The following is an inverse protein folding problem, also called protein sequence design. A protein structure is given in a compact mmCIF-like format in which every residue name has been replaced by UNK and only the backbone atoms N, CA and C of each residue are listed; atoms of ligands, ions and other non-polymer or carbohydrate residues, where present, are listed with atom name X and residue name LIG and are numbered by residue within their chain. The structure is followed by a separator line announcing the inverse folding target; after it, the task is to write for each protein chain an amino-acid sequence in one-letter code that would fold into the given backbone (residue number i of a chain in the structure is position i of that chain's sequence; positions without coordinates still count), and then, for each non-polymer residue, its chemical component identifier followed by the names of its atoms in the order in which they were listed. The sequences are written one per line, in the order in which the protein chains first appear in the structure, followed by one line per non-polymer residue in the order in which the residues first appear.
data_IF_972862019344
#
_entry.id   IF_972862019344
#
_cell.length_a   1.000
_cell.length_b   1.000
_cell.length_c   1.000
_cell.angle_alpha   90.00
_cell.angle_beta   90.00
_cell.angle_gamma   90.00
#
_symmetry.space_group_name_H-M   'P 1'
#
loop_
_entity.id
_entity.type
_entity.pdbx_description
1 polymer ?
#
# COMPACT_ATOMS: atom_id res chain seq x y z
N UNK A 1 4.50 -15.73 25.25
CA UNK A 1 4.36 -14.70 24.48
C UNK A 1 4.86 -14.46 23.19
N UNK A 2 4.72 -14.09 22.68
CA UNK A 2 4.97 -13.82 21.03
C UNK A 2 6.46 -12.93 21.30
N UNK A 3 7.36 -12.93 20.63
CA UNK A 3 8.80 -11.90 21.02
C UNK A 3 8.90 -11.55 19.70
N UNK A 4 8.92 -10.40 19.82
CA UNK A 4 8.72 -9.19 18.12
C UNK A 4 10.73 -8.66 18.52
N UNK A 5 11.49 -8.69 17.54
CA UNK A 5 13.21 -8.54 17.39
C UNK A 5 12.43 -7.02 16.54
N UNK A 6 12.77 -5.73 17.12
CA UNK A 6 12.33 -4.69 16.31
C UNK A 6 13.91 -4.13 15.82
N UNK A 7 14.08 -3.75 14.30
CA UNK A 7 15.59 -3.39 13.81
C UNK A 7 15.63 -2.52 13.33
N UNK A 8 15.49 -1.00 13.55
CA UNK A 8 14.81 -0.17 13.35
C UNK A 8 15.67 1.59 13.26
N UNK A 9 16.31 2.65 12.87
CA UNK A 9 18.11 3.28 12.73
C UNK A 9 17.01 4.57 13.62
N UNK A 10 15.72 4.70 13.34
CA UNK A 10 14.76 6.00 13.81
C UNK A 10 14.29 5.50 15.31
N UNK A 11 15.43 5.76 16.18
CA UNK A 11 15.55 6.09 17.42
C UNK A 11 14.03 6.63 18.37
N UNK A 12 13.39 7.47 17.75
CA UNK A 12 12.33 8.06 18.10
C UNK A 12 10.60 7.15 17.63
N UNK A 13 11.02 6.38 16.29
CA UNK A 13 10.15 5.61 16.00
C UNK A 13 10.30 4.15 16.45
N UNK A 14 11.43 3.90 16.47
CA UNK A 14 11.48 2.47 17.75
C UNK A 14 10.97 2.78 18.86
N UNK A 15 11.22 3.19 19.43
CA UNK A 15 10.59 4.11 21.18
C UNK A 15 9.51 3.80 21.11
N UNK A 16 8.57 4.49 20.04
CA UNK A 16 7.08 4.62 19.52
C UNK A 16 6.45 3.43 19.63
N UNK A 17 7.15 2.38 18.89
CA UNK A 17 6.57 0.99 18.21
C UNK A 17 6.93 0.32 19.29
N UNK A 18 7.98 -0.25 19.74
CA UNK A 18 8.01 -0.62 21.37
C UNK A 18 6.98 -0.38 22.24
N UNK A 19 7.11 0.68 22.82
CA UNK A 19 5.41 1.00 23.45
C UNK A 19 4.43 0.59 23.31
N UNK A 20 4.02 0.68 22.00
CA UNK A 20 2.76 0.30 21.34
C UNK A 20 2.41 -1.28 21.74
N UNK A 21 3.63 -2.27 20.85
CA UNK A 21 3.64 -3.37 20.99
C UNK A 21 3.50 -4.07 22.53
N UNK A 22 4.24 -3.28 23.01
CA UNK A 22 4.46 -3.70 24.60
C UNK A 22 3.47 -3.43 25.66
N UNK A 23 2.16 -2.57 25.08
CA UNK A 23 1.04 -2.38 25.41
C UNK A 23 -0.22 -3.26 24.85
N UNK A 24 0.08 -3.63 23.46
CA UNK A 24 -0.70 -4.99 22.87
C UNK A 24 -0.40 -6.25 23.81
N UNK A 25 0.77 -6.36 24.26
CA UNK A 25 1.18 -7.82 25.05
C UNK A 25 2.12 -8.66 24.58
N UNK A 26 3.09 -8.01 23.62
CA UNK A 26 4.76 -8.69 23.27
C UNK A 26 5.59 -8.39 24.40
N UNK A 27 6.35 -9.04 23.93
CA UNK A 27 7.78 -8.82 23.97
C UNK A 27 8.91 -8.49 23.33
N UNK A 28 9.76 -7.39 23.75
CA UNK A 28 10.10 -6.89 22.46
C UNK A 28 11.93 -6.75 23.09
N UNK A 29 12.54 -6.87 22.14
CA UNK A 29 13.99 -6.39 21.66
C UNK A 29 14.40 -5.23 20.64
N UNK A 30 14.66 -4.22 20.85
CA UNK A 30 14.79 -3.07 20.04
C UNK A 30 16.24 -3.19 19.43
N UNK A 31 16.77 -3.23 18.49
CA UNK A 31 18.25 -2.68 17.45
C UNK A 31 18.30 -1.60 16.85
N UNK A 32 19.39 -0.69 16.54
CA UNK A 32 19.79 0.36 15.99
C UNK A 32 20.49 -0.33 14.65
N UNK A 33 21.67 -1.16 14.85
CA UNK A 33 22.81 -1.51 13.74
C UNK A 33 22.90 -3.36 13.50
N UNK A 34 23.30 -3.29 12.42
CA UNK A 34 23.20 -4.59 11.43
C UNK A 34 24.25 -5.25 12.60
N UNK A 35 25.33 -4.87 13.33
CA UNK A 35 26.58 -5.48 14.07
C UNK A 35 26.39 -6.84 14.42
N UNK A 36 25.25 -6.95 15.33
CA UNK A 36 24.96 -8.18 16.41
C UNK A 36 24.01 -8.86 16.21
N UNK A 37 23.42 -8.68 14.70
CA UNK A 37 22.11 -9.33 14.26
C UNK A 37 21.73 -11.00 14.68
N UNK A 38 23.30 -11.79 14.27
CA UNK A 38 22.93 -12.79 14.39
C UNK A 38 22.96 -13.48 15.76
N UNK A 39 23.54 -12.45 16.33
CA UNK A 39 23.78 -13.09 18.12
C UNK A 39 22.57 -12.85 18.89
N UNK A 40 22.17 -11.62 18.43
CA UNK A 40 20.69 -11.04 19.13
C UNK A 40 19.61 -12.57 18.30
N UNK A 41 19.64 -12.37 17.26
CA UNK A 41 18.37 -13.38 16.47
C UNK A 41 18.80 -14.84 17.78
N UNK A 42 19.66 -15.32 17.69
CA UNK A 42 20.13 -16.57 18.47
C UNK A 42 20.00 -16.72 19.75
N UNK A 43 19.85 -15.28 20.57
CA UNK A 43 20.55 -15.18 22.24
C UNK A 43 18.66 -15.38 22.38
N UNK A 44 17.73 -14.25 21.77
CA UNK A 44 16.42 -14.06 21.71
C UNK A 44 15.53 -14.76 21.30
N UNK A 45 15.81 -15.50 20.46
CA UNK A 45 15.00 -16.32 19.40
C UNK A 45 13.74 -15.78 18.87
N UNK A 46 13.25 -14.49 18.02
CA UNK A 46 12.51 -13.86 18.39
C UNK A 46 11.77 -14.33 17.08
N UNK A 47 10.12 -14.41 17.20
CA UNK A 47 8.99 -15.12 16.64
C UNK A 47 8.91 -14.77 15.39
N UNK A 48 8.71 -13.43 15.35
CA UNK A 48 8.59 -12.16 14.45
C UNK A 48 10.08 -10.98 14.71
N UNK A 49 10.26 -10.85 13.08
CA UNK A 49 11.31 -10.05 13.17
C UNK A 49 10.33 -8.27 12.05
N UNK A 50 10.88 -7.64 12.69
CA UNK A 50 10.04 -6.10 11.98
C UNK A 50 11.26 -5.07 11.56
N UNK A 51 11.91 -5.23 10.28
CA UNK A 51 13.11 -4.25 9.43
C UNK A 51 12.69 -3.43 9.42
N UNK A 52 13.12 -1.78 9.40
CA UNK A 52 13.00 -0.42 9.02
C UNK A 52 13.96 0.29 8.83
N UNK A 53 14.30 0.64 8.07
CA UNK A 53 15.88 1.33 7.34
C UNK A 53 16.76 1.88 6.54
N UNK A 54 17.47 2.44 6.15
CA UNK A 54 17.88 2.28 4.94
C UNK A 54 19.13 3.51 5.10
N UNK A 55 19.62 3.39 6.29
CA UNK A 55 20.85 4.25 6.64
C UNK A 55 22.53 3.22 6.37
N UNK A 56 23.51 3.65 6.81
CA UNK A 56 24.84 3.16 6.48
C UNK A 56 25.18 2.10 8.08
N UNK A 57 24.09 2.09 8.55
CA UNK A 57 24.79 1.61 10.22
C UNK A 57 23.35 0.23 10.21
N UNK A 58 22.17 0.82 9.33
CA UNK A 58 20.99 -0.42 8.91
C UNK A 58 20.57 -0.22 7.94
N UNK A 59 20.24 -1.82 7.15
CA UNK A 59 19.63 -1.34 5.77
C UNK A 59 18.85 -2.81 5.86
N UNK A 60 17.42 -2.40 5.74
CA UNK A 60 16.65 -3.65 5.40
C UNK A 60 17.02 -4.77 4.68
N UNK A 61 17.08 -4.20 3.78
CA UNK A 61 17.56 -5.18 2.66
C UNK A 61 18.82 -6.33 2.87
N UNK A 62 19.77 -5.33 3.20
CA UNK A 62 20.90 -5.92 3.96
C UNK A 62 20.64 -7.39 5.16
N UNK A 63 20.13 -7.06 6.07
CA UNK A 63 19.03 -7.87 7.45
C UNK A 63 18.25 -9.19 6.67
N UNK A 64 17.57 -8.84 5.72
CA UNK A 64 16.88 -9.56 4.60
C UNK A 64 17.79 -11.07 3.73
N UNK A 65 18.73 -10.36 3.47
CA UNK A 65 19.74 -11.27 2.79
C UNK A 65 20.60 -11.73 3.84
N UNK A 66 20.69 -11.32 4.85
CA UNK A 66 21.29 -12.11 5.84
C UNK A 66 20.71 -12.91 6.47
N UNK A 67 19.29 -12.56 7.20
CA UNK A 67 18.30 -13.67 7.57
C UNK A 67 18.12 -14.98 6.82
N UNK A 68 18.27 -14.77 5.09
CA UNK A 68 18.15 -15.67 4.41
C UNK A 68 19.35 -16.91 4.69
N UNK A 69 20.25 -16.26 4.41
CA UNK A 69 21.46 -16.79 4.44
C UNK A 69 22.23 -17.98 6.12
N UNK A 70 21.33 -17.26 7.22
CA UNK A 70 21.30 -18.07 8.26
C UNK A 70 20.48 -18.94 8.72
N UNK A 71 19.16 -18.78 7.56
CA UNK A 71 18.09 -19.50 7.86
C UNK A 71 17.79 -20.82 8.25
N UNK A 72 18.83 -21.68 7.98
CA UNK A 72 18.53 -23.24 8.28
C UNK A 72 17.62 -23.84 9.40
N UNK A 73 18.05 -23.15 10.33
CA UNK A 73 16.76 -23.43 12.20
C UNK A 73 15.91 -22.55 12.27
N UNK A 74 15.58 -21.24 11.94
CA UNK A 74 15.00 -20.10 12.10
C UNK A 74 13.92 -19.78 12.03
N UNK A 75 12.43 -20.07 12.46
CA UNK A 75 10.83 -20.40 11.59
C UNK A 75 10.84 -18.84 11.86
N UNK A 76 11.23 -17.30 12.13
CA UNK A 76 10.49 -16.13 12.46
C UNK A 76 9.78 -15.48 11.55
N UNK A 77 8.85 -15.18 11.69
CA UNK A 77 8.36 -14.36 10.25
C UNK A 77 8.80 -12.64 10.25
N UNK A 78 9.03 -12.92 8.83
CA UNK A 78 9.70 -11.00 8.91
C UNK A 78 9.37 -10.25 8.49
N UNK A 79 8.87 -8.70 8.94
CA UNK A 79 7.99 -7.73 8.04
C UNK A 79 9.36 -6.61 7.67
N UNK A 80 9.23 -6.42 6.77
CA UNK A 80 10.04 -5.39 5.76
C UNK A 80 9.82 -4.16 5.85
N UNK A 81 9.95 -2.75 5.72
CA UNK A 81 9.39 -1.95 5.39
C UNK A 81 10.89 -0.87 5.17
N UNK A 82 9.97 -0.28 3.61
CA UNK A 82 11.36 0.12 2.73
C UNK A 82 10.94 1.67 2.71
N UNK A 83 11.09 2.38 2.35
CA UNK A 83 11.12 3.62 1.49
C UNK A 83 10.04 3.86 0.29
N UNK A 84 8.98 4.62 0.13
CA UNK A 84 8.08 4.44 -1.06
C UNK A 84 8.84 4.75 -2.69
N UNK A 85 10.30 5.59 -2.59
CA UNK A 85 11.00 5.33 -3.63
C UNK A 85 11.67 4.58 -3.80
N UNK A 86 11.58 3.42 -2.94
CA UNK A 86 12.59 2.55 -2.65
C UNK A 86 12.34 1.21 -3.90
N UNK A 87 13.03 0.94 -4.96
CA UNK A 87 12.44 0.39 -5.93
C UNK A 87 13.53 -1.17 -5.84
N UNK A 88 12.80 -2.24 -5.71
CA UNK A 88 13.28 -3.27 -5.68
C UNK A 88 13.67 -4.42 -6.59
N UNK A 89 14.74 -5.14 -7.40
CA UNK A 89 14.27 -5.49 -8.32
C UNK A 89 13.77 -6.47 -8.21
N UNK A 90 12.98 -7.88 -8.66
CA UNK A 90 12.46 -8.72 -8.56
C UNK A 90 13.03 -9.85 -8.05
N UNK A 91 14.49 -9.60 -8.80
CA UNK A 91 15.29 -11.28 -9.04
C UNK A 91 15.96 -10.61 -7.32
N UNK A 92 16.02 -9.49 -6.99
CA UNK A 92 16.43 -9.73 -5.13
C UNK A 92 15.28 -9.69 -4.34
N UNK A 93 14.15 -9.77 -4.53
CA UNK A 93 13.15 -9.89 -3.73
C UNK A 93 12.74 -11.75 -3.56
N UNK A 94 12.84 -12.27 -4.66
CA UNK A 94 13.03 -13.32 -4.39
C UNK A 94 14.42 -14.45 -3.21
N UNK A 95 15.31 -13.66 -3.61
CA UNK A 95 16.62 -13.52 -2.40
C UNK A 95 16.24 -13.22 -0.99
N UNK A 96 15.28 -12.77 -0.67
CA UNK A 96 15.23 -11.98 0.67
C UNK A 96 14.17 -12.89 1.38
N UNK A 97 14.19 -13.15 2.54
CA UNK A 97 13.63 -13.66 3.79
C UNK A 97 12.43 -12.79 4.27
N UNK A 98 11.35 -12.79 3.91
CA UNK A 98 9.84 -11.71 3.95
C UNK A 98 8.50 -12.34 3.92
N UNK A 99 7.89 -12.26 4.83
CA UNK A 99 6.10 -12.66 4.80
C UNK A 99 5.23 -11.48 4.51
N UNK A 100 5.94 -10.38 4.98
CA UNK A 100 5.41 -9.13 4.49
C UNK A 100 6.33 -7.98 4.02
N UNK A 101 5.65 -7.06 2.99
CA UNK A 101 6.52 -6.25 2.69
C UNK A 101 5.59 -4.74 2.64
N UNK A 102 6.43 -3.69 3.71
CA UNK A 102 5.27 -2.53 3.47
C UNK A 102 6.23 -1.08 3.05
N UNK A 103 5.30 -0.25 3.25
CA UNK A 103 6.30 0.97 2.36
C UNK A 103 5.60 2.54 3.41
N UNK A 104 7.05 3.00 3.74
CA UNK A 104 6.85 4.36 4.28
C UNK A 104 6.25 5.09 3.32
N UNK A 105 5.31 5.99 4.06
CA UNK A 105 4.94 6.43 5.09
C UNK A 105 4.04 5.44 6.19
N UNK A 106 4.14 4.76 6.79
CA UNK A 106 3.49 3.59 7.78
C UNK A 106 3.28 4.01 9.51
N UNK A 107 2.24 4.04 9.45
CA UNK A 107 1.94 4.05 10.98
C UNK A 107 2.14 2.67 11.67
N UNK A 108 2.29 3.25 13.24
CA UNK A 108 2.33 1.76 13.74
C UNK A 108 1.58 1.41 14.09
N UNK A 109 0.23 1.75 13.98
CA UNK A 109 -0.83 0.86 13.96
C UNK A 109 -1.10 -0.53 12.75
N UNK A 110 -0.69 0.18 11.18
CA UNK A 110 -0.58 -0.79 10.59
C UNK A 110 0.49 -1.41 10.45
N UNK A 111 1.39 -1.28 11.03
CA UNK A 111 2.83 -2.60 11.35
C UNK A 111 2.29 -3.45 12.37
N UNK A 112 1.43 -3.03 13.44
CA UNK A 112 0.85 -4.09 14.34
C UNK A 112 -0.49 -4.67 13.58
N UNK A 113 -1.12 -4.10 12.95
CA UNK A 113 -2.40 -5.26 12.39
C UNK A 113 -1.90 -6.07 11.70
N UNK A 114 -0.42 -5.63 10.71
CA UNK A 114 0.17 -7.03 9.83
C UNK A 114 0.60 -7.93 11.02
N UNK A 115 1.38 -7.29 12.18
CA UNK A 115 1.82 -8.58 12.83
C UNK A 115 0.56 -9.32 13.40
N UNK A 116 -0.23 -9.16 13.78
CA UNK A 116 -1.28 -9.54 14.26
C UNK A 116 -2.14 -10.53 13.07
N UNK A 117 -1.49 -10.34 11.91
CA UNK A 117 -2.56 -10.86 10.61
C UNK A 117 -1.55 -12.44 10.78
N UNK A 118 0.15 -12.24 11.14
CA UNK A 118 0.24 -13.42 11.49
C UNK A 118 0.69 -14.29 12.45
N UNK A 119 -0.36 -13.35 13.90
CA UNK A 119 0.07 -14.02 14.84
C UNK A 119 -1.16 -15.41 15.27
N UNK A 120 -2.22 -15.51 14.31
CA UNK A 120 -3.10 -17.05 13.78
C UNK A 120 -4.32 -16.93 15.43
N UNK A 121 -3.71 -15.89 16.46
CA UNK A 121 -4.50 -16.21 17.74
C UNK A 121 -5.78 -15.26 17.58
N UNK A 122 -6.00 -15.13 19.23
CA UNK A 122 -7.29 -14.23 19.21
C UNK A 122 -7.15 -12.49 19.04
N UNK A 123 -6.81 -12.20 17.57
CA UNK A 123 -6.35 -11.16 16.65
C UNK A 123 -7.43 -9.75 17.51
N UNK A 124 -8.88 -10.23 17.65
CA UNK A 124 -10.07 -9.47 17.40
C UNK A 124 -9.48 -8.68 18.80
N UNK A 125 -9.32 -9.63 20.30
CA UNK A 125 -9.38 -8.56 21.27
C UNK A 125 -7.88 -7.42 21.55
N UNK A 126 -7.21 -8.06 20.84
CA UNK A 126 -5.24 -7.50 20.67
C UNK A 126 -5.88 -6.27 19.86
N UNK A 127 -6.46 -6.68 18.45
CA UNK A 127 -7.04 -5.12 17.77
C UNK A 127 -7.84 -4.21 18.86
N UNK A 128 -8.60 -5.24 19.45
CA UNK A 128 -9.95 -4.20 20.18
C UNK A 128 -8.87 -3.39 21.09
N UNK A 129 -8.01 -3.99 21.67
CA UNK A 129 -7.14 -2.94 22.76
C UNK A 129 -6.44 -1.91 22.18
N UNK A 130 -5.86 -2.13 21.01
CA UNK A 130 -4.81 -0.99 20.23
C UNK A 130 -5.97 -0.34 19.61
N UNK A 131 -7.17 -0.17 18.76
CA UNK A 131 -7.82 0.39 18.69
C UNK A 131 -7.96 1.93 19.67
N UNK A 132 -8.76 0.85 21.14
CA UNK A 132 -9.08 1.80 21.93
C UNK A 132 -7.62 2.68 22.64
N UNK A 133 -6.52 2.36 22.30
CA UNK A 133 -5.23 2.93 22.22
C UNK A 133 -4.90 3.96 21.79
N UNK A 134 -5.56 3.59 20.59
CA UNK A 134 -5.26 4.42 19.35
C UNK A 134 -6.53 5.76 19.08
N UNK A 135 -7.44 5.34 19.99
CA UNK A 135 -8.35 6.68 20.56
C UNK A 135 -8.32 7.26 21.90
N UNK A 136 -7.27 6.78 22.60
CA UNK A 136 -7.51 7.54 24.22
C UNK A 136 -6.13 8.15 24.37
N UNK A 137 -5.23 7.61 23.88
CA UNK A 137 -3.88 8.08 23.97
C UNK A 137 -3.57 9.06 23.38
N UNK A 138 -3.08 10.83 23.65
CA UNK A 138 -2.96 11.67 22.79
C UNK A 138 -1.95 11.85 22.57
N UNK A 139 -0.89 11.24 22.97
CA UNK A 139 0.61 11.26 22.55
C UNK A 139 0.66 10.80 21.73
N UNK A 140 0.10 9.40 21.35
CA UNK A 140 0.12 8.38 20.22
C UNK A 140 -0.42 8.85 19.24
N UNK A 141 -1.68 9.83 19.02
CA UNK A 141 -2.27 10.55 18.23
C UNK A 141 -1.59 11.65 17.38
N UNK A 142 -0.93 12.42 18.00
CA UNK A 142 0.22 13.19 18.04
C UNK A 142 1.29 12.90 17.41
N UNK A 143 1.75 11.98 17.31
CA UNK A 143 3.14 11.01 17.01
C UNK A 143 2.60 10.60 15.65
N UNK A 144 1.55 9.50 15.71
CA UNK A 144 1.04 9.23 13.99
C UNK A 144 0.43 10.35 13.17
N UNK A 145 0.11 11.33 13.66
CA UNK A 145 -0.52 12.30 12.71
C UNK A 145 0.70 12.97 12.26
N UNK A 146 1.97 12.99 12.92
CA UNK A 146 2.87 13.98 12.74
C UNK A 146 3.30 12.96 11.60
N UNK A 147 3.34 11.77 11.58
CA UNK A 147 4.16 11.04 10.86
C UNK A 147 3.54 10.71 9.40
N UNK A 148 2.27 10.74 9.42
CA UNK A 148 1.20 10.28 8.21
C UNK A 148 0.99 11.93 7.73
N UNK A 149 0.70 12.78 8.28
CA UNK A 149 1.16 14.43 7.31
C UNK A 149 1.83 14.42 6.31
N UNK A 150 2.90 13.91 6.78
CA UNK A 150 4.08 13.56 5.29
C UNK A 150 3.38 12.95 4.11
N UNK A 151 2.60 11.85 4.46
CA UNK A 151 1.63 11.32 2.99
C UNK A 151 0.73 11.93 2.50
N UNK A 152 0.19 13.14 3.42
CA UNK A 152 -1.29 13.42 2.89
C UNK A 152 -2.68 12.50 3.68
N UNK A 153 -1.96 11.48 4.55
CA UNK A 153 -3.60 10.32 5.01
C UNK A 153 -3.57 10.85 6.45
N UNK A 154 -4.39 11.19 7.34
CA UNK A 154 -4.96 11.37 8.43
C UNK A 154 -5.02 9.76 9.45
N UNK A 155 -4.40 9.85 10.68
CA UNK A 155 -4.82 8.45 11.44
C UNK A 155 -6.37 7.86 11.77
N UNK A 156 -7.14 9.05 10.94
CA UNK A 156 -8.83 8.51 11.29
C UNK A 156 -9.11 8.01 10.06
N UNK A 157 -8.43 8.49 8.94
CA UNK A 157 -9.01 7.45 7.81
C UNK A 157 -8.28 6.13 7.99
N UNK A 158 -7.17 6.16 8.60
CA UNK A 158 -6.38 4.64 9.05
C UNK A 158 -7.17 3.70 9.79
N UNK A 159 -7.74 4.53 10.97
CA UNK A 159 -8.11 4.18 12.08
C UNK A 159 -9.91 3.60 11.18
N UNK A 160 -10.49 4.26 10.75
CA UNK A 160 -11.53 3.94 9.64
C UNK A 160 -11.40 2.64 9.07
N UNK A 161 -10.45 2.65 7.83
CA UNK A 161 -10.21 1.63 7.28
C UNK A 161 -9.82 0.61 7.72
N UNK A 162 -9.22 0.66 9.07
CA UNK A 162 -8.89 -0.56 9.60
C UNK A 162 -10.32 -1.02 9.84
N UNK A 163 -11.22 -0.20 10.98
CA UNK A 163 -12.81 -0.50 11.18
C UNK A 163 -13.55 -1.28 10.48
N UNK A 164 -13.52 -0.80 8.66
CA UNK A 164 -13.95 -1.69 7.80
C UNK A 164 -13.70 -2.31 7.66
N UNK A 165 -12.28 -3.05 6.94
CA UNK A 165 -11.97 -4.34 7.29
C UNK A 165 -12.52 -5.39 8.26
N UNK A 166 -12.96 -4.87 9.15
CA UNK A 166 -13.77 -5.84 10.33
C UNK A 166 -14.96 -6.15 10.28
N UNK A 167 -15.95 -5.13 9.47
CA UNK A 167 -17.46 -5.58 8.82
C UNK A 167 -17.31 -6.04 7.64
N UNK A 168 -16.46 -6.19 6.94
CA UNK A 168 -16.31 -7.00 5.61
C UNK A 168 -15.92 -8.87 6.11
N UNK A 169 -14.95 -8.86 7.27
CA UNK A 169 -15.03 -9.94 7.30
C UNK A 169 -15.80 -11.03 8.45
N UNK A 170 -16.64 -10.34 8.83
CA UNK A 170 -17.95 -11.22 9.56
C UNK A 170 -18.92 -10.93 8.58
N UNK A 171 -19.43 -10.23 7.86
CA UNK A 171 -20.63 -10.48 6.78
C UNK A 171 -20.08 -11.31 5.70
N UNK A 172 -19.03 -12.67 5.36
CA UNK A 172 -19.40 -13.60 3.93
C UNK A 172 -20.28 -14.79 4.25
N UNK A 173 -21.27 -14.96 4.53
CA UNK A 173 -22.51 -15.92 4.17
C UNK A 173 -22.06 -16.16 2.84
N UNK A 174 -21.84 -17.04 1.70
CA UNK A 174 -21.96 -16.88 0.67
C UNK A 174 -23.46 -16.97 -0.04
N UNK A 175 -23.94 -15.97 -0.78
CA UNK A 175 -25.02 -16.07 -1.80
C UNK A 175 -24.30 -15.72 -3.12
N UNK A 176 -24.59 -16.13 -4.35
CA UNK A 176 -23.96 -16.30 -5.31
C UNK A 176 -24.20 -14.84 -6.27
N UNK A 177 -23.41 -14.93 -7.02
CA UNK A 177 -23.13 -13.16 -7.72
C UNK A 177 -24.50 -13.13 -8.95
N UNK A 178 -25.09 -12.46 -8.63
CA UNK A 178 -25.84 -11.77 -10.01
C UNK A 178 -25.41 -10.51 -10.40
N UNK A 179 -24.90 -10.23 -12.18
CA UNK A 179 -24.42 -8.91 -12.23
C UNK A 179 -26.02 -8.20 -12.83
N UNK A 180 -26.12 -7.27 -12.24
CA UNK A 180 -26.88 -6.30 -12.98
C UNK A 180 -26.15 -4.84 -12.81
N UNK A 181 -26.08 -3.86 -13.94
CA UNK A 181 -25.51 -2.66 -13.65
C UNK A 181 -26.10 -1.58 -12.63
N UNK A 182 -25.61 -0.74 -11.87
CA UNK A 182 -26.03 0.21 -10.92
C UNK A 182 -26.79 1.52 -12.06
N UNK A 183 -28.20 1.37 -11.86
CA UNK A 183 -29.01 2.65 -11.93
C UNK A 183 -28.93 3.56 -10.26
N UNK A 184 -28.34 4.64 -10.97
CA UNK A 184 -27.98 6.21 -9.87
C UNK A 184 -28.95 6.98 -9.79
N UNK A 185 -30.14 6.91 -8.78
CA UNK A 185 -30.99 8.06 -8.28
C UNK A 185 -30.21 8.39 -7.03
N UNK A 186 -29.96 9.63 -6.84
CA UNK A 186 -29.87 10.48 -5.39
C UNK A 186 -31.47 10.54 -4.44
N UNK A 187 -31.74 10.14 -3.31
CA UNK A 187 -32.34 10.55 -2.38
C UNK A 187 -32.03 11.04 -1.11
N UNK A 188 -32.37 12.29 -1.12
CA UNK A 188 -31.57 12.92 -0.13
C UNK A 188 -32.92 12.73 0.86
N UNK A 189 -32.41 12.45 2.22
CA UNK A 189 -33.05 12.48 3.20
C UNK A 189 -32.61 13.37 4.33
N UNK A 190 -33.31 14.86 4.23
CA UNK A 190 -32.95 15.70 5.25
C UNK A 190 -33.96 15.13 6.50
N UNK A 191 -33.31 14.73 7.76
CA UNK A 191 -33.81 14.97 9.16
C UNK A 191 -33.91 16.14 9.64
N UNK A 192 -34.85 17.09 9.67
CA UNK A 192 -34.67 18.12 10.28
C UNK A 192 -35.09 18.16 12.19
N UNK A 193 -34.15 17.83 12.64
CA UNK A 193 -34.85 18.02 14.05
C UNK A 193 -35.30 19.59 14.64
N UNK A 194 -36.46 19.30 15.19
CA UNK A 194 -37.24 20.91 15.66
C UNK A 194 -36.68 20.71 16.76
N UNK A 195 -35.82 21.82 17.28
CA UNK A 195 -35.77 22.29 18.67
C UNK A 195 -36.59 23.52 19.20
N UNK A 196 -37.55 23.13 19.75
CA UNK A 196 -38.54 24.25 20.34
C UNK A 196 -37.80 25.62 21.12
N UNK A 197 -37.72 26.12 20.89
CA UNK A 197 -36.82 27.60 21.76
C UNK A 197 -37.59 28.80 21.83
N UNK A 198 -38.17 29.66 22.63
CA UNK A 198 -38.67 30.54 22.49
C UNK A 198 -38.38 31.96 21.86
N UNK A 199 -39.52 33.18 21.58
CA UNK A 199 -39.03 34.06 20.75
C UNK A 199 -38.26 34.97 21.09
N UNK A 200 -37.88 35.95 20.51
CA UNK A 200 -36.67 36.70 20.57
C UNK A 200 -36.73 37.33 19.21
N UNK A 201 -37.23 38.75 18.99
CA UNK A 201 -37.15 39.64 17.86
C UNK A 201 -35.55 40.03 17.24
N UNK A 202 -35.49 39.73 15.93
CA UNK A 202 -34.58 40.02 15.67
C UNK A 202 -34.68 41.47 14.44
N UNK A 203 -33.75 42.10 14.33
CA UNK A 203 -33.69 43.02 13.23
C UNK A 203 -33.91 42.87 11.92
N UNK A 204 -34.53 43.20 10.79
CA UNK A 204 -34.96 43.32 9.51
C UNK A 204 -33.22 43.54 8.66
N UNK A 205 -32.43 43.84 9.07
CA UNK A 205 -31.19 44.02 8.07
C UNK A 205 -30.11 43.47 8.00
N UNK A 206 -30.79 42.28 9.15
CA UNK A 206 -29.49 41.29 9.37
C UNK A 206 -29.96 39.97 8.70
N UNK A 207 -31.28 40.00 7.76
CA UNK A 207 -31.07 38.96 6.76
C UNK A 207 -31.24 39.21 5.29
N UNK A 208 -31.12 40.60 4.99
CA UNK A 208 -30.23 40.55 3.78
C UNK A 208 -29.17 40.83 3.23
N UNK A 209 -28.01 40.35 4.40
CA UNK A 209 -26.31 40.16 4.34
C UNK A 209 -26.49 38.52 4.08
N UNK A 210 -27.22 37.73 4.86
CA UNK A 210 -26.66 36.36 4.30
C UNK A 210 -27.12 35.62 2.60
N UNK A 211 -28.10 36.59 2.64
CA UNK A 211 -28.54 36.06 0.70
C UNK A 211 -27.57 36.16 0.07
N UNK A 212 -27.04 37.30 0.08
CA UNK A 212 -25.51 37.68 -0.60
C UNK A 212 -24.47 36.70 -0.67
N UNK A 213 -23.93 36.39 0.50
CA UNK A 213 -23.08 35.50 0.72
C UNK A 213 -23.32 34.38 0.50
N UNK A 214 -24.09 34.07 0.28
CA UNK A 214 -25.14 32.48 -0.07
C UNK A 214 -24.98 32.31 -1.84
N UNK A 215 -25.48 33.31 -2.22
CA UNK A 215 -25.05 33.45 -3.68
C UNK A 215 -24.09 33.22 -4.31
N UNK A 216 -22.73 34.13 -3.97
CA UNK A 216 -21.19 33.99 -3.90
C UNK A 216 -20.80 32.51 -3.52
N UNK A 217 -21.47 31.97 -2.43
CA UNK A 217 -21.08 30.46 -1.92
C UNK A 217 -21.58 29.48 -3.13
N UNK A 218 -22.98 29.89 -3.76
CA UNK A 218 -23.12 28.85 -4.61
C UNK A 218 -22.10 29.43 -6.16
N UNK A 219 -21.99 30.07 -6.32
CA UNK A 219 -21.01 30.89 -7.53
C UNK A 219 -19.96 29.69 -7.42
N UNK A 220 -19.36 29.97 -6.53
CA UNK A 220 -18.08 29.34 -6.46
C UNK A 220 -17.93 28.10 -6.74
N UNK A 221 -19.11 27.48 -5.96
CA UNK A 221 -19.63 25.79 -5.68
C UNK A 221 -19.39 25.04 -7.34
N UNK A 222 -20.38 26.15 -7.96
CA UNK A 222 -20.95 25.36 -9.66
C UNK A 222 -19.38 25.62 -10.15
N UNK A 223 -18.39 26.87 -9.82
CA UNK A 223 -17.40 26.91 -10.45
C UNK A 223 -16.59 25.50 -10.21
N UNK A 224 -16.82 25.63 -9.05
CA UNK A 224 -15.13 24.85 -8.99
C UNK A 224 -16.28 23.06 -9.36
N UNK A 225 -17.66 22.51 -9.19
CA UNK A 225 -17.98 21.43 -9.90
C UNK A 225 -17.70 21.17 -11.16
N UNK A 226 -17.51 22.07 -12.11
CA UNK A 226 -17.32 22.58 -13.51
C UNK A 226 -15.34 22.11 -13.98
N UNK A 227 -14.81 22.71 -12.97
CA UNK A 227 -13.78 22.30 -12.90
C UNK A 227 -13.52 20.86 -12.51
N UNK A 228 -13.66 20.58 -11.52
CA UNK A 228 -13.32 18.85 -10.95
C UNK A 228 -14.47 17.90 -11.90
N UNK A 229 -15.26 18.19 -12.85
CA UNK A 229 -15.89 17.18 -14.32
C UNK A 229 -14.77 17.07 -15.08
N UNK A 230 -14.20 18.67 -15.67
CA UNK A 230 -13.24 18.36 -16.77
C UNK A 230 -11.90 18.03 -16.27
N UNK A 231 -11.35 18.04 -14.88
CA UNK A 231 -10.08 17.22 -14.22
C UNK A 231 -10.75 15.54 -14.69
N UNK A 232 -11.64 15.27 -14.20
CA UNK A 232 -11.93 13.55 -14.07
C UNK A 232 -11.99 13.21 -15.78
N UNK A 233 -12.70 14.16 -16.56
CA UNK A 233 -11.97 13.74 -18.17
C UNK A 233 -10.86 13.68 -18.77
N UNK A 234 -10.35 14.15 -17.86
CA UNK A 234 -8.66 14.59 -18.44
C UNK A 234 -8.38 13.55 -17.80
N UNK A 235 -8.32 12.32 -16.59
CA UNK A 235 -8.19 11.47 -16.09
C UNK A 235 -8.72 10.20 -16.74
N UNK A 236 -9.34 10.42 -16.82
CA UNK A 236 -10.45 9.20 -17.69
C UNK A 236 -9.89 8.83 -18.77
N UNK A 237 -9.47 10.10 -19.37
CA UNK A 237 -8.57 9.56 -20.72
C UNK A 237 -7.01 9.48 -20.99
N UNK A 238 -6.18 9.89 -19.85
CA UNK A 238 -5.07 9.21 -19.56
C UNK A 238 -4.95 8.19 -19.83
N UNK A 239 -6.20 7.85 -18.47
CA UNK A 239 -6.31 5.94 -18.11
C UNK A 239 -6.56 5.47 -19.26
N UNK A 240 -7.27 5.80 -20.17
CA UNK A 240 -7.76 5.00 -21.40
C UNK A 240 -6.34 4.89 -22.35
N UNK A 241 -5.67 5.84 -22.36
CA UNK A 241 -4.20 5.75 -23.68
C UNK A 241 -3.34 4.68 -22.51
N UNK A 242 -3.33 5.19 -21.25
CA UNK A 242 -2.64 3.89 -20.58
C UNK A 242 -2.47 2.33 -21.19
N UNK A 243 -3.80 1.83 -20.53
CA UNK A 243 -4.49 0.59 -21.06
C UNK A 243 -4.16 0.38 -22.56
N UNK A 244 -4.41 1.23 -23.31
CA UNK A 244 -3.66 0.88 -24.54
C UNK A 244 -2.25 0.18 -25.15
N UNK A 245 -1.21 1.32 -24.25
CA UNK A 245 -0.22 1.12 -24.27
C UNK A 245 0.81 0.30 -23.33
N UNK A 246 -0.19 -0.66 -22.34
CA UNK A 246 0.89 -1.53 -21.75
C UNK A 246 -0.19 -3.04 -22.73
N UNK A 247 -0.67 -2.72 -23.20
CA UNK A 247 -1.34 -3.78 -24.58
C UNK A 247 -0.75 -3.85 -25.67
N UNK A 248 -0.13 -3.17 -25.80
CA UNK A 248 0.88 -3.04 -27.19
C UNK A 248 1.72 -3.39 -26.83
N UNK A 249 2.18 -3.15 -25.33
CA UNK A 249 3.80 -3.40 -24.91
C UNK A 249 3.69 -4.86 -24.54
N UNK A 250 2.42 -5.54 -23.77
CA UNK A 250 2.76 -6.89 -23.89
C UNK A 250 2.17 -7.48 -24.89
N UNK A 251 1.49 -7.07 -25.87
CA UNK A 251 1.98 -7.99 -27.14
C UNK A 251 2.89 -8.08 -27.84
N UNK A 252 4.11 -6.73 -27.94
CA UNK A 252 5.46 -6.80 -28.24
C UNK A 252 6.09 -7.89 -27.60
N UNK A 253 6.14 -7.97 -26.49
CA UNK A 253 6.72 -8.41 -25.32
C UNK A 253 6.21 -10.16 -25.75
N UNK A 254 5.08 -10.61 -26.19
CA UNK A 254 4.58 -12.02 -26.19
C UNK A 254 5.57 -12.41 -27.58
N UNK A 255 5.18 -11.39 -28.24
CA UNK A 255 5.81 -11.78 -30.03
C UNK A 255 6.57 -12.33 -30.18
N UNK A 256 8.26 -11.24 -29.29
CA UNK A 256 9.52 -11.39 -29.07
C UNK A 256 9.65 -13.13 -28.63
N UNK A 257 9.15 -13.36 -26.82
CA UNK A 257 9.45 -14.54 -26.45
C UNK A 257 9.12 -15.65 -27.75
N UNK A 258 8.05 -15.28 -28.17
CA UNK A 258 7.65 -16.52 -29.10
C UNK A 258 8.68 -17.09 -30.35
N UNK A 259 8.86 -15.73 -30.54
CA UNK A 259 9.94 -15.80 -31.86
C UNK A 259 11.32 -16.59 -31.74
N UNK A 260 11.87 -15.90 -30.37
CA UNK A 260 12.71 -16.38 -29.76
C UNK A 260 12.65 -17.90 -29.86
N UNK A 261 11.85 -18.54 -29.09
CA UNK A 261 11.67 -19.79 -28.54
C UNK A 261 11.77 -21.20 -29.53
N UNK A 262 10.85 -20.37 -30.67
CA UNK A 262 10.73 -21.03 -32.01
C UNK A 262 12.21 -21.30 -32.77
N UNK A 263 13.08 -20.20 -32.26
CA UNK A 263 14.61 -20.06 -32.78
C UNK A 263 15.47 -20.61 -32.29
N UNK A 264 14.95 -21.10 -30.72
CA UNK A 264 15.70 -22.04 -30.01
C UNK A 264 15.06 -23.62 -30.31
N UNK A 265 13.81 -23.73 -30.28
CA UNK A 265 13.40 -25.04 -31.13
C UNK A 265 14.14 -25.60 -32.06
N UNK A 266 14.14 -24.34 -33.25
CA UNK A 266 14.83 -25.14 -34.72
C UNK A 266 15.99 -25.55 -34.18
N UNK A 267 16.96 -24.77 -33.39
CA UNK A 267 18.50 -25.03 -33.18
C UNK A 267 18.74 -26.62 -32.77
N UNK A 268 17.27 -26.52 -31.60
CA UNK A 268 17.32 -27.71 -31.12
C UNK A 268 16.89 -29.33 -31.89
N UNK A 269 16.04 -28.68 -32.45
CA UNK A 269 15.55 -30.01 -33.66
C UNK A 269 16.73 -30.17 -34.78
N UNK A 270 18.00 -29.44 -34.99
CA UNK A 270 19.27 -29.63 -35.93
C UNK A 270 18.77 -29.34 -37.29
N UNK A 271 17.76 -28.55 -37.18
CA UNK A 271 16.72 -28.25 -39.20
C UNK A 271 17.73 -27.00 -39.32
N UNK A 272 18.59 -26.25 -38.85
CA UNK A 272 18.66 -25.23 -39.03
C UNK A 272 20.23 -24.48 -38.22
N UNK A 273 21.12 -24.44 -39.17
CA UNK A 273 22.18 -23.77 -38.22
C UNK A 273 21.71 -22.08 -37.98
N UNK A 274 22.80 -22.02 -36.64
CA UNK A 274 22.51 -20.71 -35.72
C UNK A 274 22.75 -19.57 -37.41
N UNK A 275 23.46 -19.80 -38.11
CA UNK A 275 24.33 -18.28 -38.99
C UNK A 275 22.94 -18.32 -39.89
N UNK A 276 22.53 -19.77 -40.63
CA UNK A 276 21.50 -19.59 -41.37
C UNK A 276 20.19 -19.00 -41.22
N UNK A 277 19.94 -18.95 -40.16
CA UNK A 277 18.43 -18.42 -39.49
C UNK A 277 18.88 -16.69 -39.26
N UNK A 278 20.08 -16.22 -39.01
CA UNK A 278 20.65 -14.82 -38.89
C UNK A 278 20.09 -14.40 -40.28
N UNK A 279 21.01 -14.89 -41.28
CA UNK A 279 20.93 -14.65 -42.64
C UNK A 279 19.16 -14.23 -43.02
N UNK A 280 18.46 -15.17 -42.88
CA UNK A 280 16.93 -15.24 -43.57
C UNK A 280 16.21 -14.26 -42.29
N UNK A 281 16.31 -13.67 -41.51
CA UNK A 281 16.28 -12.79 -40.32
C UNK A 281 16.45 -11.71 -40.86
N UNK A 282 17.61 -11.51 -41.73
CA UNK A 282 18.19 -10.38 -42.11
C UNK A 282 17.81 -9.86 -43.24
N UNK A 283 17.47 -11.07 -44.16
CA UNK A 283 16.72 -11.02 -45.58
C UNK A 283 15.40 -10.21 -45.45
N UNK A 284 14.63 -11.36 -44.60
CA UNK A 284 13.54 -10.70 -44.21
C UNK A 284 13.03 -9.02 -43.79
N UNK A 285 14.05 -8.98 -43.05
CA UNK A 285 14.16 -7.08 -42.76
C UNK A 285 14.68 -6.55 -43.82
N UNK A 286 15.69 -6.80 -44.53
CA UNK A 286 15.41 -6.05 -45.93
C UNK A 286 14.42 -6.12 -46.76
N UNK A 287 13.70 -7.18 -46.95
CA UNK A 287 12.63 -7.49 -47.68
C UNK A 287 11.04 -6.71 -46.79
N UNK A 288 10.95 -6.41 -45.75
CA UNK A 288 9.87 -6.01 -45.36
C UNK A 288 10.37 -4.37 -45.31
N UNK A 289 11.75 -3.81 -44.95
CA UNK A 289 11.83 -2.34 -44.92
C UNK A 289 11.55 -1.95 -46.51
N UNK A 290 12.16 -2.64 -47.71
CA UNK A 290 11.68 -2.77 -49.39
C UNK A 290 9.96 -2.36 -49.33
N UNK A 291 9.41 -3.01 -49.05
CA UNK A 291 7.88 -3.58 -49.05
C UNK A 291 6.80 -1.89 -48.43
N UNK A 292 7.35 -1.72 -46.94
CA UNK A 292 7.00 -0.48 -46.28
C UNK A 292 7.66 1.05 -46.40
N UNK A 293 8.88 0.72 -47.48
CA UNK A 293 9.21 2.34 -47.70
C UNK A 293 8.68 2.64 -49.16
N UNK A 294 7.48 3.61 -48.88
CA UNK A 294 6.88 4.44 -49.55
C UNK A 294 7.07 6.02 -49.36
#
# INVERSE_FOLDING_TARGET
MDRVLLIVDDIQYCRHLEMTLRKVGFEIESMNSEFNLNETVLTFNPDYIICRGNSNRLSALNIAKKLKESNTRQSAKVILVFPEDFNIPAEDLIKLKMDILLFEPISTLRITISLFSLTGGDVEFAKDKLLKFAITDSQFRNYEQQLLMSAGVTLDSEIEAISEMRQFSLGKEEEPIQTEPPQVTPQIDEEFVYVTGKAGVVPEESQLIRTAEQDKLNEEITNVSGGLAAKIDSYNQAINNLDQDLRHGLKKRQTKTIGNQLHKDLIAEGKADKDSIEELDAERKRFANALFKK
#
